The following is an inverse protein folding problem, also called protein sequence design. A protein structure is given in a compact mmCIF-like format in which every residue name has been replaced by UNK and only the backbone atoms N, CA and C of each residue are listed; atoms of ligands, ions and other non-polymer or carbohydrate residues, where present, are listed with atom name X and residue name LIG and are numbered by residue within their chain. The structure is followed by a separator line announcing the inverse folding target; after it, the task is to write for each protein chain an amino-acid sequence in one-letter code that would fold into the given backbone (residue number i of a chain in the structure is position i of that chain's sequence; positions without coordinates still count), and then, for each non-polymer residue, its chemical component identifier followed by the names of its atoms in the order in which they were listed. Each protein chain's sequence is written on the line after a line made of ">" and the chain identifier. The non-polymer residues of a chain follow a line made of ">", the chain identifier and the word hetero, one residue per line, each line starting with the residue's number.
data_IF_702330988585
#
_entry.id   IF_702330988585
#
_cell.length_a   1.000
_cell.length_b   1.000
_cell.length_c   1.000
_cell.angle_alpha   90.00
_cell.angle_beta   90.00
_cell.angle_gamma   90.00
#
_symmetry.space_group_name_H-M   'P 1'
#
loop_
_entity.id
_entity.type
_entity.pdbx_description
1 polymer ?
#
# COMPACT_ATOMS: atom_id res chain seq x y z
N UNK A 1 41.93 -22.40 54.45
CA UNK A 1 40.85 -21.11 53.80
C UNK A 1 41.50 -20.95 52.74
N UNK A 2 40.59 -20.73 51.14
CA UNK A 2 40.63 -20.28 50.09
C UNK A 2 39.35 -19.77 49.41
N UNK A 3 39.41 -18.50 50.02
CA UNK A 3 37.58 -18.37 49.70
C UNK A 3 37.83 -17.67 47.96
N UNK A 4 37.09 -18.23 46.88
CA UNK A 4 37.25 -18.02 45.87
C UNK A 4 36.82 -16.70 45.55
N UNK A 5 37.41 -15.81 44.67
CA UNK A 5 36.86 -14.00 44.18
C UNK A 5 35.81 -14.11 43.49
N UNK A 6 34.58 -13.87 43.80
CA UNK A 6 33.08 -13.59 43.45
C UNK A 6 33.20 -12.82 41.91
N UNK A 7 33.36 -13.00 41.40
CA UNK A 7 32.95 -11.87 39.90
C UNK A 7 32.01 -12.08 39.68
N UNK A 8 31.50 -10.98 40.05
CA UNK A 8 30.12 -10.20 40.06
C UNK A 8 30.46 -9.76 38.37
N UNK A 9 29.30 -10.53 37.56
CA UNK A 9 29.24 -10.54 35.74
C UNK A 9 28.24 -9.16 35.97
N UNK A 10 28.54 -7.98 35.13
CA UNK A 10 27.46 -6.99 34.84
C UNK A 10 26.60 -7.41 34.35
N UNK A 11 25.31 -6.72 35.04
CA UNK A 11 24.48 -6.97 35.24
C UNK A 11 23.68 -6.23 34.03
N UNK A 12 23.66 -6.40 32.94
CA UNK A 12 23.51 -5.85 31.39
C UNK A 12 21.86 -5.65 31.47
N UNK A 13 21.41 -4.81 32.54
CA UNK A 13 19.83 -4.14 32.59
C UNK A 13 19.51 -3.43 31.12
N UNK A 14 19.69 -4.86 30.50
CA UNK A 14 19.09 -4.07 28.25
C UNK A 14 17.40 -3.31 28.80
N UNK A 15 17.62 -2.81 28.74
CA UNK A 15 16.39 -1.36 28.47
C UNK A 15 15.30 -2.07 27.33
N UNK A 16 15.11 -2.76 27.20
CA UNK A 16 14.15 -3.40 26.23
C UNK A 16 13.08 -2.39 25.72
N UNK A 17 13.66 -1.15 24.66
CA UNK A 17 12.94 -0.65 23.79
C UNK A 17 11.46 -1.03 22.99
N UNK A 18 10.57 -0.99 23.53
CA UNK A 18 9.53 -1.55 23.26
C UNK A 18 9.48 -0.44 21.59
N UNK A 19 9.83 -0.71 20.37
CA UNK A 19 9.75 -0.03 19.21
C UNK A 19 8.53 -0.10 18.54
N UNK A 20 8.01 1.14 19.17
CA UNK A 20 6.19 1.40 18.38
C UNK A 20 6.44 1.02 16.95
N UNK A 21 5.84 0.03 16.34
CA UNK A 21 5.65 -0.49 15.14
C UNK A 21 4.35 0.76 14.71
N UNK A 22 4.93 2.25 14.18
CA UNK A 22 4.13 3.12 13.48
C UNK A 22 3.75 2.22 11.82
N UNK A 23 2.81 2.16 11.63
CA UNK A 23 2.33 1.40 10.28
C UNK A 23 2.64 2.57 9.79
N UNK A 24 3.27 2.89 8.60
CA UNK A 24 3.22 3.54 7.33
C UNK A 24 2.02 4.05 6.69
N UNK A 25 1.01 3.52 6.76
CA UNK A 25 -0.40 3.27 6.71
C UNK A 25 -1.42 3.19 7.64
N UNK A 26 -2.04 3.99 7.80
CA UNK A 26 -3.08 4.14 8.52
C UNK A 26 -4.14 2.96 7.86
N UNK A 27 -5.08 2.82 8.75
CA UNK A 27 -5.96 1.68 8.43
C UNK A 27 -7.33 2.46 7.27
N UNK A 28 -7.27 3.63 7.73
CA UNK A 28 -8.76 4.83 6.87
C UNK A 28 -8.23 4.71 5.49
N UNK A 29 -6.52 4.97 5.10
CA UNK A 29 -6.17 5.32 3.67
C UNK A 29 -6.13 3.83 3.05
N UNK A 30 -6.17 2.55 3.86
CA UNK A 30 -6.13 1.27 3.36
C UNK A 30 -7.17 1.40 2.52
N UNK A 31 -8.43 1.98 3.12
CA UNK A 31 -9.69 1.43 1.92
C UNK A 31 -9.94 2.40 0.97
N UNK A 32 -8.76 3.24 0.66
CA UNK A 32 -9.00 4.04 -0.42
C UNK A 32 -7.75 3.47 -1.41
N UNK A 33 -6.64 2.70 -0.78
CA UNK A 33 -6.25 1.61 -1.79
C UNK A 33 -6.69 0.60 -2.43
N UNK A 34 -7.60 -0.11 -1.75
CA UNK A 34 -8.12 -0.96 -2.08
C UNK A 34 -9.37 -0.37 -3.18
N UNK A 35 -9.72 0.59 -2.93
CA UNK A 35 -10.65 0.83 -4.28
C UNK A 35 -10.24 1.17 -5.41
N UNK A 36 -8.79 2.15 -5.35
CA UNK A 36 -8.25 2.28 -6.49
C UNK A 36 -7.52 1.20 -7.06
N UNK A 37 -7.68 -0.15 -6.37
CA UNK A 37 -7.35 -1.22 -7.13
C UNK A 37 -8.19 -1.80 -7.83
N UNK A 38 -9.30 -2.01 -6.89
CA UNK A 38 -10.38 -2.13 -7.91
C UNK A 38 -10.74 -1.07 -9.21
N UNK A 39 -10.57 -0.15 -9.09
CA UNK A 39 -10.41 0.57 -10.50
C UNK A 39 -9.76 0.15 -11.34
N UNK A 40 -8.82 -0.07 -11.39
CA UNK A 40 -7.19 -1.01 -12.12
C UNK A 40 -7.48 -2.00 -12.71
N UNK A 41 -8.42 -2.67 -11.49
CA UNK A 41 -8.57 -4.49 -12.01
C UNK A 41 -10.51 -4.41 -13.07
N UNK A 42 -10.70 -3.32 -12.91
CA UNK A 42 -12.12 -3.05 -13.72
C UNK A 42 -11.22 -2.55 -14.97
N UNK A 43 -10.34 -1.87 -15.24
CA UNK A 43 -9.28 -1.09 -16.36
C UNK A 43 -8.90 -2.28 -16.96
N UNK A 44 -8.32 -3.10 -16.45
CA UNK A 44 -7.43 -4.69 -17.01
C UNK A 44 -9.07 -5.37 -17.68
N UNK A 45 -10.09 -5.35 -17.11
CA UNK A 45 -11.22 -6.26 -17.03
C UNK A 45 -11.32 -5.98 -18.80
N UNK A 46 -11.87 -4.59 -18.97
CA UNK A 46 -12.35 -3.91 -20.18
C UNK A 46 -10.92 -4.03 -21.53
N UNK A 47 -10.26 -4.46 -21.25
CA UNK A 47 -9.18 -4.35 -22.13
C UNK A 47 -9.27 -6.71 -22.67
N UNK A 48 -9.96 -6.98 -21.86
CA UNK A 48 -10.14 -8.93 -21.98
C UNK A 48 -11.11 -8.27 -23.44
N UNK A 49 -10.61 -8.98 -24.63
CA UNK A 49 -11.74 -9.39 -25.63
C UNK A 49 -11.30 -8.46 -26.93
N UNK A 50 -10.25 -8.74 -27.38
CA UNK A 50 -9.33 -8.33 -28.82
C UNK A 50 -8.99 -9.97 -29.37
N UNK A 51 -9.49 -10.87 -28.81
CA UNK A 51 -9.45 -12.44 -29.51
C UNK A 51 -9.52 -12.97 -30.61
N UNK A 52 -9.16 -12.86 -31.64
CA UNK A 52 -9.46 -13.61 -32.48
C UNK A 52 -9.22 -15.33 -32.96
N UNK A 53 -10.02 -16.45 -33.65
CA UNK A 53 -9.96 -17.40 -33.36
C UNK A 53 -8.87 -17.81 -34.46
N UNK A 54 -9.01 -16.75 -36.18
CA UNK A 54 -8.05 -17.42 -36.89
C UNK A 54 -7.00 -16.19 -37.42
N UNK A 55 -6.03 -16.09 -37.03
CA UNK A 55 -4.54 -15.73 -36.80
C UNK A 55 -4.17 -14.96 -38.41
N UNK A 56 -4.78 -15.93 -39.85
CA UNK A 56 -4.98 -15.37 -40.85
C UNK A 56 -5.69 -13.79 -41.66
N UNK A 57 -6.78 -14.09 -40.11
CA UNK A 57 -7.59 -12.48 -40.74
C UNK A 57 -7.80 -11.65 -39.56
N UNK A 58 -7.44 -10.01 -40.13
CA UNK A 58 -7.70 -9.43 -38.98
C UNK A 58 -8.88 -8.56 -38.51
N UNK A 59 -9.57 -8.65 -37.99
CA UNK A 59 -10.62 -8.64 -37.12
C UNK A 59 -11.01 -7.16 -36.96
N UNK A 60 -10.59 -5.98 -37.44
CA UNK A 60 -10.29 -4.56 -36.93
C UNK A 60 -11.25 -4.73 -36.48
N UNK A 61 -12.61 -4.69 -36.28
CA UNK A 61 -13.57 -3.76 -35.19
C UNK A 61 -13.56 -5.11 -33.83
N UNK A 62 -12.81 -5.54 -33.69
CA UNK A 62 -12.64 -7.13 -32.54
C UNK A 62 -11.48 -5.91 -31.70
N UNK A 63 -10.24 -6.05 -32.45
CA UNK A 63 -8.88 -5.81 -31.98
C UNK A 63 -8.77 -3.75 -31.40
N UNK A 64 -9.37 -3.17 -32.61
CA UNK A 64 -9.74 -1.29 -32.19
C UNK A 64 -10.73 -0.80 -32.37
N UNK A 65 -11.38 -1.40 -31.09
CA UNK A 65 -12.52 -0.60 -30.68
C UNK A 65 -11.88 0.82 -29.88
N UNK A 66 -12.27 1.58 -30.35
CA UNK A 66 -12.00 3.25 -29.32
C UNK A 66 -12.70 2.86 -27.99
N UNK A 67 -13.14 1.92 -27.58
CA UNK A 67 -13.84 1.68 -26.42
C UNK A 67 -12.43 0.49 -25.58
N UNK A 68 -11.63 0.12 -25.88
CA UNK A 68 -10.97 -0.79 -25.31
C UNK A 68 -9.28 -0.15 -25.43
N UNK A 69 -9.08 0.86 -26.71
CA UNK A 69 -7.80 1.10 -26.92
C UNK A 69 -7.92 2.84 -25.91
N UNK A 70 -8.61 3.27 -26.11
CA UNK A 70 -8.50 4.40 -25.23
C UNK A 70 -9.36 4.75 -23.99
N UNK A 71 -10.26 3.71 -23.59
CA UNK A 71 -11.29 4.33 -22.62
C UNK A 71 -10.42 3.04 -21.23
N UNK A 72 -10.57 2.07 -21.93
CA UNK A 72 -9.39 1.25 -21.07
C UNK A 72 -7.92 2.00 -20.25
N UNK A 73 -6.88 2.50 -20.84
CA UNK A 73 -5.92 3.08 -20.49
C UNK A 73 -6.35 4.16 -19.74
N UNK A 74 -6.96 5.19 -20.18
CA UNK A 74 -7.79 6.07 -19.06
C UNK A 74 -8.47 5.62 -17.68
N UNK A 75 -9.31 4.64 -17.52
CA UNK A 75 -9.85 3.73 -16.56
C UNK A 75 -8.45 3.35 -15.80
N UNK A 76 -7.53 2.72 -16.16
CA UNK A 76 -6.26 2.51 -15.35
C UNK A 76 -5.55 3.59 -14.73
N UNK A 77 -5.74 4.88 -16.06
CA UNK A 77 -4.77 5.78 -15.28
C UNK A 77 -4.87 6.85 -13.99
N UNK A 78 -7.19 6.63 -14.26
CA UNK A 78 -7.51 7.35 -12.92
C UNK A 78 -7.38 6.36 -12.07
N UNK A 79 -7.07 5.39 -12.41
CA UNK A 79 -6.37 3.91 -11.17
C UNK A 79 -5.45 4.35 -10.42
N UNK A 80 -4.67 4.63 -11.01
CA UNK A 80 -3.26 5.02 -10.65
C UNK A 80 -3.31 6.36 -9.27
N UNK A 81 -4.02 7.33 -10.49
CA UNK A 81 -3.83 8.91 -9.88
C UNK A 81 -4.96 8.41 -8.24
N UNK A 82 -6.13 7.48 -7.93
CA UNK A 82 -6.96 7.39 -7.07
C UNK A 82 -5.69 7.06 -5.70
N UNK A 83 -4.97 6.06 -6.08
CA UNK A 83 -3.90 5.39 -5.32
C UNK A 83 -3.00 6.19 -5.12
N UNK A 84 -2.29 6.91 -5.78
CA UNK A 84 -1.40 8.08 -5.30
C UNK A 84 -2.26 9.18 -4.48
N UNK A 85 -3.32 9.61 -4.44
CA UNK A 85 -4.15 10.39 -3.82
C UNK A 85 -4.22 9.44 -2.43
N UNK A 86 -4.70 8.54 -2.41
CA UNK A 86 -4.49 7.87 -0.96
C UNK A 86 -3.57 7.49 -0.35
N UNK A 87 -2.47 6.89 -1.01
CA UNK A 87 -1.29 6.96 -0.13
C UNK A 87 -0.37 8.75 0.26
N UNK A 88 -0.64 10.05 -0.29
CA UNK A 88 -0.51 10.97 -0.68
C UNK A 88 -1.56 11.77 0.69
N UNK A 89 -2.56 11.02 1.07
CA UNK A 89 -3.71 11.74 1.88
C UNK A 89 -2.58 12.00 2.84
N UNK A 90 -2.24 11.97 3.89
CA UNK A 90 -1.72 12.43 5.39
C UNK A 90 -2.92 12.44 6.63
N UNK A 91 -3.32 12.00 6.68
CA UNK A 91 -4.01 12.05 7.87
C UNK A 91 -3.62 11.49 9.21
N UNK A 92 -2.83 12.93 9.91
CA UNK A 92 -2.01 12.97 11.35
C UNK A 92 -2.42 12.86 12.30
N UNK A 93 -3.47 11.79 12.85
CA UNK A 93 -4.24 12.01 14.10
C UNK A 93 -2.72 12.15 15.39
N UNK A 94 -1.70 11.76 15.13
CA UNK A 94 -0.61 11.33 16.14
C UNK A 94 0.16 12.71 17.04
N UNK A 95 -0.78 14.10 16.53
CA UNK A 95 -0.24 14.65 17.78
C UNK A 95 -1.05 15.19 18.96
N UNK A 96 -1.47 13.77 19.59
CA UNK A 96 -3.13 14.12 20.36
C UNK A 96 -2.25 13.40 21.96
N UNK A 97 -1.60 12.31 21.38
CA UNK A 97 -1.04 11.74 22.82
C UNK A 97 0.43 11.73 23.84
N UNK A 98 0.83 12.84 22.84
CA UNK A 98 2.54 13.09 23.26
C UNK A 98 2.18 14.47 24.10
N UNK A 99 0.97 15.23 23.87
CA UNK A 99 0.99 16.64 24.69
C UNK A 99 -0.09 16.15 26.24
N UNK A 100 -0.15 14.71 26.56
CA UNK A 100 -0.99 14.92 27.36
C UNK A 100 0.16 14.16 28.67
N UNK A 101 1.32 13.49 28.12
CA UNK A 101 2.31 13.01 29.28
C UNK A 101 3.00 14.35 29.82
N UNK A 102 3.35 14.87 28.93
CA UNK A 102 4.19 16.21 29.22
C UNK A 102 3.85 16.96 30.57
N UNK A 103 2.86 17.14 30.40
CA UNK A 103 2.43 18.39 31.11
C UNK A 103 1.88 17.89 32.79
N UNK A 104 2.27 16.59 33.03
CA UNK A 104 1.66 16.06 34.50
C UNK A 104 2.30 15.60 35.08
#
# INVERSE_FOLDING_TARGET
>A
MKKKPQIKKPVVSGRSKKTKYEPFLDVKNFYVLIGGTLVMGLGFILMIGGYNDDPSFFNEAGLYSTRRTVVSPIVLILGVIIIIWGIFKDFNPTKQSDKADVSA
#
